data_IF_313399769885
#
_entry.id   IF_313399769885
#
_cell.length_a   1.000
_cell.length_b   1.000
_cell.length_c   1.000
_cell.angle_alpha   90.00
_cell.angle_beta   90.00
_cell.angle_gamma   90.00
#
_symmetry.space_group_name_H-M   'P 1'
#
loop_
_entity.id
_entity.type
_entity.pdbx_description
1 polymer ?
#
# COMPACT_ATOMS: atom_id res chain seq x y z
N UNK A 1 -7.84 15.91 -15.72
CA UNK A 1 -8.45 14.53 -15.24
C UNK A 1 -9.52 15.30 -13.79
N UNK A 2 -10.74 15.31 -13.74
CA UNK A 2 -11.62 15.78 -12.29
C UNK A 2 -11.60 14.45 -11.52
N UNK A 3 -11.36 14.14 -10.47
CA UNK A 3 -11.58 13.29 -9.68
C UNK A 3 -13.15 13.46 -8.87
N UNK A 4 -14.33 12.54 -9.06
CA UNK A 4 -15.95 12.83 -8.53
C UNK A 4 -15.53 13.57 -7.05
N UNK A 5 -14.41 12.83 -6.16
CA UNK A 5 -14.98 13.39 -5.00
C UNK A 5 -13.73 14.49 -4.72
N UNK A 6 -12.58 14.60 -5.82
CA UNK A 6 -11.98 15.55 -5.26
C UNK A 6 -10.53 14.60 -4.83
N UNK A 7 -10.81 13.34 -4.28
CA UNK A 7 -9.61 12.48 -3.20
C UNK A 7 -8.34 12.14 -4.50
N UNK A 8 -7.34 12.36 -3.93
CA UNK A 8 -6.07 12.77 -4.71
C UNK A 8 -5.41 11.54 -4.44
N UNK A 9 -5.32 10.86 -3.12
CA UNK A 9 -4.26 10.03 -2.40
C UNK A 9 -4.98 8.70 -2.21
N UNK A 10 -4.63 7.52 -2.27
CA UNK A 10 -5.18 6.29 -1.68
C UNK A 10 -4.12 5.40 -1.13
N UNK A 11 -4.64 4.95 0.23
CA UNK A 11 -4.18 4.41 1.35
C UNK A 11 -4.46 3.05 1.13
N UNK A 12 -3.70 1.84 0.78
CA UNK A 12 -3.90 0.35 0.57
C UNK A 12 -3.85 -0.10 1.58
N UNK A 13 -4.94 -1.14 2.03
CA UNK A 13 -4.88 -2.10 3.32
C UNK A 13 -5.93 -3.31 2.85
N UNK A 14 -5.75 -4.49 3.53
CA UNK A 14 -6.69 -5.36 2.86
C UNK A 14 -6.32 -6.52 2.60
N UNK A 15 -6.97 -7.38 2.09
CA UNK A 15 -6.85 -8.81 1.39
C UNK A 15 -7.05 -8.94 0.10
N UNK A 16 -6.79 -9.55 -1.11
CA UNK A 16 -5.42 -10.14 -0.88
C UNK A 16 -4.05 -9.60 -1.18
N UNK A 17 -2.61 -9.73 -0.51
CA UNK A 17 -1.45 -9.27 -0.54
C UNK A 17 -1.13 -8.71 -2.56
N UNK A 18 -0.83 -9.91 -2.50
CA UNK A 18 -0.16 -10.06 -3.89
C UNK A 18 -1.30 -10.16 -4.99
N UNK A 19 -2.22 -9.95 -4.86
CA UNK A 19 -3.42 -9.88 -5.92
C UNK A 19 -4.45 -8.21 -5.93
N UNK A 20 -5.63 -8.69 -5.22
CA UNK A 20 -6.42 -6.99 -5.22
C UNK A 20 -5.32 -5.74 -4.49
N UNK A 21 -4.74 -5.91 -3.51
CA UNK A 21 -4.13 -4.71 -2.46
C UNK A 21 -2.95 -4.37 -4.05
N UNK A 22 -2.30 -5.41 -4.80
CA UNK A 22 -0.71 -4.37 -5.16
C UNK A 22 -1.61 -4.10 -6.56
N UNK A 23 -2.36 -4.82 -7.37
CA UNK A 23 -3.20 -4.21 -8.63
C UNK A 23 -4.09 -2.95 -8.21
N UNK A 24 -4.47 -3.28 -7.31
CA UNK A 24 -5.24 -2.13 -6.98
C UNK A 24 -4.20 -0.95 -6.77
N UNK A 25 -2.83 -0.84 -6.13
CA UNK A 25 -2.03 0.27 -5.93
C UNK A 25 -1.45 0.52 -7.38
N UNK A 26 -1.06 -0.24 -7.92
CA UNK A 26 -1.03 0.16 -9.53
C UNK A 26 -1.35 0.86 -10.24
N UNK A 27 -2.74 0.47 -10.47
CA UNK A 27 -3.92 0.29 -11.33
C UNK A 27 -4.24 1.93 -10.48
N UNK A 28 -4.33 2.67 -9.35
CA UNK A 28 -4.38 3.90 -8.90
C UNK A 28 -3.42 5.05 -8.84
N UNK A 29 -2.13 4.59 -9.48
CA UNK A 29 -0.98 5.00 -9.52
C UNK A 29 -0.91 5.53 -11.10
N UNK A 30 -1.59 3.99 -11.92
CA UNK A 30 -1.57 4.69 -13.41
C UNK A 30 -2.72 5.98 -13.40
N UNK A 31 -3.86 5.70 -12.94
CA UNK A 31 -4.66 6.84 -13.21
C UNK A 31 -4.40 8.14 -12.28
N UNK A 32 -3.05 8.65 -11.85
CA UNK A 32 -2.49 9.46 -11.18
C UNK A 32 -2.85 9.96 -9.75
N UNK A 33 -3.30 9.13 -9.36
CA UNK A 33 -3.73 8.78 -7.80
C UNK A 33 -1.83 8.94 -6.89
N UNK A 34 -1.75 9.76 -6.25
CA UNK A 34 -1.02 9.37 -4.97
C UNK A 34 -0.68 7.88 -4.22
N UNK A 35 -0.13 7.42 -3.84
CA UNK A 35 -0.40 6.01 -3.46
C UNK A 35 0.33 5.56 -2.11
N UNK A 36 -0.19 4.89 -1.09
CA UNK A 36 0.94 4.73 -0.29
C UNK A 36 -0.14 3.06 0.17
N UNK A 37 1.12 2.09 0.03
CA UNK A 37 0.87 0.85 0.72
C UNK A 37 1.33 0.49 2.21
N UNK A 38 0.46 0.43 2.97
CA UNK A 38 0.74 -0.47 4.41
C UNK A 38 1.03 -1.63 4.30
N UNK A 39 2.25 -1.92 4.51
CA UNK A 39 2.66 -3.56 4.07
C UNK A 39 2.06 -4.48 5.10
N UNK A 40 1.98 -3.88 6.84
CA UNK A 40 1.36 -5.11 7.55
C UNK A 40 0.46 -4.73 7.45
N UNK A 41 -0.58 -3.70 6.85
CA UNK A 41 -1.95 -4.01 7.23
C UNK A 41 -2.32 -4.41 5.83
N UNK A 42 -1.85 -5.40 5.34
CA UNK A 42 -2.17 -6.35 3.80
C UNK A 42 -2.02 -7.84 4.89
N UNK A 43 -2.83 -8.92 4.26
CA UNK A 43 -2.98 -10.21 4.69
C UNK A 43 -3.16 -11.05 3.26
N UNK A 44 -2.48 -12.27 2.87
CA UNK A 44 -2.76 -13.61 2.51
C UNK A 44 -2.61 -14.74 3.25
N UNK A 45 -3.22 -15.62 2.65
CA UNK A 45 -3.81 -17.22 3.12
C UNK A 45 -2.15 -17.93 2.15
N UNK A 46 -1.59 -16.90 1.55
CA UNK A 46 -0.67 -17.92 0.61
C UNK A 46 0.64 -18.34 1.42
N UNK A 47 1.16 -18.99 1.00
CA UNK A 47 2.32 -19.21 1.72
C UNK A 47 3.76 -19.85 0.61
N UNK A 48 4.82 -19.69 1.11
CA UNK A 48 6.07 -20.05 0.49
C UNK A 48 5.84 -21.74 -0.55
N UNK A 49 5.08 -22.52 0.23
CA UNK A 49 4.25 -23.84 -0.53
C UNK A 49 3.65 -23.67 -1.74
N UNK A 50 2.87 -22.53 -1.41
CA UNK A 50 1.75 -21.97 -2.56
C UNK A 50 2.16 -21.60 -3.61
N UNK A 51 3.51 -20.75 -3.56
CA UNK A 51 4.19 -20.61 -4.64
C UNK A 51 5.71 -21.64 -5.18
N UNK A 52 6.15 -22.74 -4.38
CA UNK A 52 6.89 -23.81 -4.15
C UNK A 52 8.49 -23.22 -4.61
N UNK A 53 8.36 -21.99 -3.35
CA UNK A 53 9.87 -20.95 -3.31
C UNK A 53 10.37 -20.93 -1.60
N UNK A 54 10.70 -21.63 -1.26
CA UNK A 54 11.22 -22.04 0.33
C UNK A 54 11.39 -20.90 0.77
N UNK A 55 10.70 -20.58 1.97
CA UNK A 55 11.18 -19.21 2.44
C UNK A 55 10.59 -18.04 2.04
N UNK A 56 10.13 -17.85 1.16
CA UNK A 56 8.94 -16.47 0.20
C UNK A 56 8.06 -15.80 1.62
N UNK A 57 8.64 -14.51 2.30
CA UNK A 57 7.39 -14.03 2.30
C UNK A 57 6.59 -13.02 1.16
N UNK A 58 5.50 -13.35 0.91
CA UNK A 58 4.72 -12.88 -0.16
C UNK A 58 4.30 -11.00 0.61
N UNK A 59 4.53 -10.66 1.82
CA UNK A 59 4.29 -9.61 1.98
C UNK A 59 5.09 -8.53 1.51
N UNK A 60 6.69 -9.24 1.96
CA UNK A 60 7.66 -8.48 2.01
C UNK A 60 8.16 -8.16 0.51
N UNK A 61 7.61 -9.52 -0.31
CA UNK A 61 8.43 -9.48 -1.56
C UNK A 61 7.51 -8.38 -2.53
N UNK A 62 6.17 -8.10 -2.18
CA UNK A 62 5.40 -7.18 -2.78
C UNK A 62 5.73 -5.58 -2.54
N UNK A 63 5.85 -6.17 -0.54
CA UNK A 63 6.45 -4.37 -0.25
C UNK A 63 7.71 -3.99 -1.08
N UNK A 64 8.82 -4.99 -1.21
CA UNK A 64 10.14 -4.48 -2.09
C UNK A 64 9.67 -4.12 -3.45
N UNK A 65 8.92 -4.80 -4.36
CA UNK A 65 8.69 -4.40 -5.72
C UNK A 65 8.57 -3.49 -5.58
N UNK A 66 6.79 -3.18 -4.79
CA UNK A 66 6.29 -1.49 -4.88
C UNK A 66 7.28 -0.51 -4.66
N UNK A 67 8.10 -0.83 -3.26
CA UNK A 67 9.16 0.34 -2.71
C UNK A 67 10.26 0.57 -4.26
N UNK A 68 10.53 -0.22 -4.44
CA UNK A 68 11.76 0.34 -5.64
C UNK A 68 11.62 0.44 -6.86
N UNK A 69 10.09 0.62 -6.91
CA UNK A 69 8.98 1.10 -8.07
C UNK A 69 9.35 2.71 -8.20
N UNK A 70 9.91 3.06 -7.23
CA UNK A 70 9.98 4.57 -6.74
C UNK A 70 8.46 5.43 -7.19
N UNK A 71 7.17 4.67 -7.17
CA UNK A 71 6.10 4.93 -7.94
C UNK A 71 4.95 5.01 -6.68
N UNK A 72 4.81 4.13 -5.82
CA UNK A 72 4.30 3.95 -4.62
C UNK A 72 5.47 3.63 -3.30
N UNK A 73 4.55 4.82 -2.37
CA UNK A 73 5.64 4.90 -1.16
C UNK A 73 4.99 3.72 -0.36
N UNK A 74 5.74 2.84 0.45
CA UNK A 74 5.45 1.89 1.20
C UNK A 74 5.84 1.94 2.61
N UNK A 75 5.07 1.60 3.36
CA UNK A 75 5.16 2.16 5.24
C UNK A 75 4.52 0.53 5.24
N UNK A 76 5.14 0.07 6.83
CA UNK A 76 4.89 0.19 8.16
C UNK A 76 3.75 0.90 8.80
N UNK A 77 2.58 0.07 9.79
CA UNK A 77 1.71 1.18 10.26
C UNK A 77 2.67 1.98 11.10
N UNK A 78 3.39 1.56 11.88
CA UNK A 78 4.15 2.64 12.67
C UNK A 78 4.62 4.14 11.88
N UNK A 79 5.14 3.68 10.53
CA UNK A 79 5.88 4.77 10.16
C UNK A 79 4.65 5.91 9.30
N UNK A 80 3.34 4.62 8.75
CA UNK A 80 2.05 5.61 8.43
C UNK A 80 1.80 6.69 9.47
N UNK A 81 1.76 5.78 10.64
CA UNK A 81 0.97 6.90 11.66
C UNK A 81 1.94 8.25 12.48
N UNK A 82 3.25 7.86 11.78
CA UNK A 82 4.20 8.92 12.46
C UNK A 82 4.49 9.93 11.40
N UNK A 83 4.14 9.46 10.11
CA UNK A 83 4.17 10.16 8.88
C UNK A 83 2.91 10.90 8.51
N UNK A 84 1.63 10.34 9.04
CA UNK A 84 0.17 11.25 8.59
C UNK A 84 -0.69 11.45 10.07
N UNK A 85 -0.07 11.12 11.27
CA UNK A 85 -0.95 12.01 12.26
C UNK A 85 -0.88 13.13 12.56
N UNK A 86 0.31 13.70 11.71
CA UNK A 86 0.36 15.25 12.42
C UNK A 86 -0.34 16.56 11.69
N UNK A 87 -0.37 15.74 10.54
CA UNK A 87 -1.02 16.78 9.54
C UNK A 87 -2.65 16.25 9.74
N UNK A 88 -3.64 15.52 10.35
CA UNK A 88 -4.94 15.72 10.63
C UNK A 88 -5.24 16.41 11.83
N UNK A 89 -4.42 16.27 13.02
CA UNK A 89 -4.32 17.93 14.16
C UNK A 89 -5.56 18.76 13.28
N UNK A 90 -6.60 19.40 13.41
CA UNK A 90 -7.07 20.62 13.25
C UNK A 90 -6.55 21.09 14.15
N UNK A 91 -5.77 22.40 13.94
CA UNK A 91 -5.81 23.44 14.22
C UNK A 91 -6.84 24.08 15.21
N UNK A 92 -7.11 23.62 16.43
CA UNK A 92 -8.15 24.37 17.30
C UNK A 92 -8.25 25.91 17.10
N UNK A 93 -8.65 26.34 16.61
CA UNK A 93 -8.78 28.25 16.69
C UNK A 93 -9.66 28.24 17.73
#
# INVERSE_FOLDING_TARGET
MQLLLGVNHLFIAGFNTEFCCIFTAISAFDRGYTVTFIEDATGTVNTDETFEIQGLDIKDIVGIVLHWSNAIEVLDYEEYVEAYKIKNTIQEK
#
